data_IF_849176262780
#
_entry.id   IF_849176262780
#
_cell.length_a   1.000
_cell.length_b   1.000
_cell.length_c   1.000
_cell.angle_alpha   90.00
_cell.angle_beta   90.00
_cell.angle_gamma   90.00
#
_symmetry.space_group_name_H-M   'P 1'
#
loop_
_entity.id
_entity.type
_entity.pdbx_description
1 polymer ?
#
# COMPACT_ATOMS: atom_id res chain seq x y z
N UNK A 1 -6.72 17.79 -50.08
CA UNK A 1 -6.82 16.80 -49.09
C UNK A 1 -6.03 18.12 -48.02
N UNK A 2 -6.98 18.23 -46.77
CA UNK A 2 -7.00 18.74 -45.45
C UNK A 2 -7.54 17.28 -44.78
N UNK A 3 -6.26 16.99 -43.64
CA UNK A 3 -6.47 16.32 -42.75
C UNK A 3 -7.24 17.45 -41.38
N UNK A 4 -8.69 17.01 -41.37
CA UNK A 4 -9.00 18.25 -40.29
C UNK A 4 -8.44 17.86 -39.08
N UNK A 5 -7.76 18.91 -38.71
CA UNK A 5 -7.47 19.89 -37.56
C UNK A 5 -8.28 19.64 -36.12
N UNK A 6 -9.26 19.54 -36.64
CA UNK A 6 -10.56 19.00 -35.76
C UNK A 6 -10.34 17.36 -35.33
N UNK A 7 -9.90 16.67 -35.61
CA UNK A 7 -9.99 15.40 -35.47
C UNK A 7 -8.93 15.21 -34.61
N UNK A 8 -7.84 15.51 -35.15
CA UNK A 8 -6.70 15.53 -33.85
C UNK A 8 -7.04 16.10 -32.69
N UNK A 9 -7.44 17.35 -32.18
CA UNK A 9 -7.71 17.79 -31.18
C UNK A 9 -8.96 16.91 -29.89
N UNK A 10 -9.93 16.32 -30.80
CA UNK A 10 -10.96 15.69 -30.37
C UNK A 10 -10.31 14.45 -29.46
N UNK A 11 -9.42 14.33 -30.04
CA UNK A 11 -8.27 12.85 -29.69
C UNK A 11 -7.67 13.40 -28.40
N UNK A 12 -6.71 14.05 -28.58
CA UNK A 12 -5.90 14.78 -27.08
C UNK A 12 -7.11 14.93 -26.06
N UNK A 13 -8.41 15.43 -26.48
CA UNK A 13 -8.92 15.64 -24.98
C UNK A 13 -9.73 14.79 -23.91
N UNK A 14 -10.13 13.42 -25.19
CA UNK A 14 -10.26 12.26 -24.56
C UNK A 14 -9.18 11.66 -23.52
N UNK A 15 -8.09 11.68 -24.22
CA UNK A 15 -6.78 11.39 -22.95
C UNK A 15 -6.85 11.81 -21.71
N UNK A 16 -7.04 13.30 -21.48
CA UNK A 16 -7.09 14.50 -21.01
C UNK A 16 -7.74 13.89 -19.75
N UNK A 17 -9.50 13.48 -20.11
CA UNK A 17 -10.26 13.52 -19.08
C UNK A 17 -10.22 11.91 -18.89
N UNK A 18 -9.88 10.93 -19.00
CA UNK A 18 -10.01 9.69 -18.10
C UNK A 18 -8.74 9.18 -17.21
N UNK A 19 -7.33 10.42 -17.08
CA UNK A 19 -6.20 10.45 -16.30
C UNK A 19 -6.91 10.83 -15.00
N UNK A 20 -7.66 11.38 -14.62
CA UNK A 20 -8.11 12.43 -13.80
C UNK A 20 -9.19 11.66 -12.92
N UNK A 21 -10.15 11.13 -13.34
CA UNK A 21 -11.16 10.57 -12.21
C UNK A 21 -10.71 8.80 -12.10
N UNK A 22 -9.80 8.30 -13.37
CA UNK A 22 -9.44 7.14 -13.23
C UNK A 22 -8.76 6.94 -11.59
N UNK A 23 -6.92 7.96 -11.43
CA UNK A 23 -5.94 7.45 -10.47
C UNK A 23 -6.37 7.67 -9.16
N UNK A 24 -7.42 8.62 -9.01
CA UNK A 24 -8.18 8.73 -7.33
C UNK A 24 -8.85 7.77 -7.32
N UNK A 25 -9.50 7.04 -8.29
CA UNK A 25 -10.27 6.23 -7.74
C UNK A 25 -9.70 4.86 -7.67
N UNK A 26 -8.64 4.54 -8.85
CA UNK A 26 -7.78 3.56 -7.98
C UNK A 26 -7.18 3.59 -6.44
N UNK A 27 -6.74 4.50 -6.00
CA UNK A 27 -6.19 4.75 -5.01
C UNK A 27 -7.44 4.70 -3.77
N UNK A 28 -8.90 4.94 -4.32
CA UNK A 28 -9.75 4.67 -3.31
C UNK A 28 -10.15 3.48 -3.46
N UNK A 29 -10.42 2.29 -4.22
CA UNK A 29 -10.47 1.19 -4.10
C UNK A 29 -9.21 0.21 -3.34
N UNK A 30 -8.34 0.42 -3.42
CA UNK A 30 -6.82 -0.50 -3.01
C UNK A 30 -7.20 0.71 -1.55
N UNK A 31 -6.99 1.55 -1.28
CA UNK A 31 -7.35 1.95 0.66
C UNK A 31 -8.86 1.10 1.42
N UNK A 32 -9.66 1.15 0.45
CA UNK A 32 -10.88 0.82 1.11
C UNK A 32 -10.26 -0.65 1.16
N UNK A 33 -9.99 -1.41 0.23
CA UNK A 33 -9.83 -3.05 -0.05
C UNK A 33 -8.94 -2.94 0.94
N UNK A 34 -7.99 -2.68 0.97
CA UNK A 34 -6.71 -2.48 2.01
C UNK A 34 -7.57 -2.61 3.43
N UNK A 35 -7.81 -1.84 4.16
CA UNK A 35 -8.54 -1.08 5.52
C UNK A 35 -9.50 -1.58 5.88
N UNK A 36 -10.44 -2.33 5.18
CA UNK A 36 -11.69 -2.93 5.25
C UNK A 36 -11.51 -4.74 5.14
N UNK A 37 -10.31 -4.77 4.77
CA UNK A 37 -9.85 -6.41 5.07
C UNK A 37 -10.48 -7.00 6.67
N UNK A 38 -10.75 -7.78 6.50
CA UNK A 38 -11.65 -8.69 7.65
C UNK A 38 -9.88 -9.46 8.25
N UNK A 39 -9.39 -10.34 7.55
CA UNK A 39 -8.41 -11.07 8.17
C UNK A 39 -6.96 -9.79 8.28
N UNK A 40 -6.78 -8.80 7.73
CA UNK A 40 -6.17 -7.72 8.47
C UNK A 40 -6.10 -7.42 9.85
N UNK A 41 -7.78 -7.12 9.96
CA UNK A 41 -8.46 -6.48 11.04
C UNK A 41 -8.55 -7.77 12.31
N UNK A 42 -8.66 -8.86 11.58
CA UNK A 42 -8.23 -10.26 12.67
C UNK A 42 -6.50 -10.47 12.81
N UNK A 43 -5.85 -10.37 12.00
CA UNK A 43 -4.24 -10.19 12.42
C UNK A 43 -3.92 -9.09 13.13
N UNK A 44 -4.51 -8.10 13.03
CA UNK A 44 -4.35 -6.82 13.82
C UNK A 44 -4.31 -6.99 15.07
N UNK A 45 -5.66 -7.30 15.27
CA UNK A 45 -6.02 -7.85 17.05
C UNK A 45 -5.74 -8.75 17.54
N UNK A 46 -5.08 -9.82 16.78
CA UNK A 46 -4.40 -10.75 17.42
C UNK A 46 -3.30 -11.18 18.05
N UNK A 47 -2.38 -10.01 17.09
CA UNK A 47 -0.93 -9.70 17.62
C UNK A 47 -0.99 -8.88 18.40
N UNK A 48 -2.17 -8.42 18.89
CA UNK A 48 -1.69 -6.90 20.14
C UNK A 48 -1.62 -8.09 21.32
N UNK A 49 -1.93 -9.69 21.57
CA UNK A 49 -1.89 -10.09 22.18
C UNK A 49 -0.32 -11.33 22.64
N UNK A 50 -0.09 -10.86 21.31
CA UNK A 50 1.75 -12.08 21.31
C UNK A 50 2.31 -11.32 22.15
N UNK A 51 3.00 -11.85 22.79
CA UNK A 51 4.27 -11.49 23.72
C UNK A 51 5.46 -10.53 22.97
N UNK A 52 5.81 -11.00 21.96
CA UNK A 52 6.92 -10.29 21.40
C UNK A 52 6.26 -8.66 20.48
N UNK A 53 4.75 -9.06 20.10
CA UNK A 53 3.57 -7.94 19.37
C UNK A 53 3.77 -6.68 20.52
N UNK A 54 3.10 -7.12 21.82
CA UNK A 54 2.70 -6.66 22.80
C UNK A 54 4.15 -5.85 23.43
N UNK A 55 5.35 -6.46 23.33
CA UNK A 55 6.12 -5.73 23.69
C UNK A 55 6.66 -4.87 23.11
N UNK A 56 6.89 -4.86 21.94
CA UNK A 56 7.14 -3.50 20.76
C UNK A 56 6.16 -2.69 20.84
N UNK A 57 5.07 -3.26 20.72
CA UNK A 57 3.28 -1.58 20.99
C UNK A 57 3.92 -0.98 22.14
N UNK A 58 4.49 -1.90 23.63
CA UNK A 58 4.85 -0.66 24.79
C UNK A 58 5.86 0.15 24.39
N UNK A 59 6.92 -0.30 23.77
CA UNK A 59 7.96 -0.24 23.42
C UNK A 59 7.95 1.29 22.18
N UNK A 60 7.00 1.25 21.44
CA UNK A 60 6.74 2.07 20.40
C UNK A 60 6.13 3.34 21.40
N UNK A 61 5.33 3.38 22.39
CA UNK A 61 4.54 3.86 23.03
C UNK A 61 5.82 4.80 24.12
N UNK A 62 6.76 3.95 25.06
CA UNK A 62 7.87 4.83 25.50
C UNK A 62 8.84 6.15 24.73
N UNK A 63 8.89 5.82 22.87
CA UNK A 63 9.65 6.51 22.46
C UNK A 63 9.22 7.42 22.00
N UNK A 64 9.45 8.76 22.57
CA UNK A 64 8.93 10.18 21.84
C UNK A 64 8.47 10.19 20.82
N UNK A 65 9.54 10.37 19.68
CA UNK A 65 9.45 10.19 18.34
C UNK A 65 8.46 8.91 17.71
N UNK A 66 7.64 8.06 18.36
CA UNK A 66 7.02 7.38 17.60
C UNK A 66 6.03 7.38 18.06
N UNK A 67 5.53 8.53 18.58
CA UNK A 67 4.28 9.07 19.79
C UNK A 67 3.02 8.59 18.63
N UNK A 68 1.87 8.51 18.13
CA UNK A 68 1.25 8.36 17.56
C UNK A 68 1.92 8.03 16.15
N UNK A 69 2.84 6.70 16.19
CA UNK A 69 3.07 5.81 14.99
C UNK A 69 1.65 5.27 14.29
N UNK A 70 1.43 5.10 13.19
CA UNK A 70 0.50 4.99 12.38
C UNK A 70 1.21 3.88 11.41
N UNK A 71 0.26 2.73 11.55
CA UNK A 71 1.46 1.46 10.51
C UNK A 71 0.79 1.74 9.31
N UNK A 72 -0.25 2.66 8.80
CA UNK A 72 -0.67 2.73 7.27
C UNK A 72 0.26 3.75 7.36
N UNK A 73 0.88 4.87 7.69
CA UNK A 73 1.58 6.02 7.36
C UNK A 73 2.68 5.91 6.99
N UNK A 74 3.32 7.21 5.81
CA UNK A 74 4.69 7.15 5.79
C UNK A 74 5.32 7.30 6.95
N UNK A 75 6.15 6.38 7.55
CA UNK A 75 7.21 6.72 8.74
C UNK A 75 8.71 5.81 8.50
N UNK A 76 9.50 5.96 8.93
CA UNK A 76 10.87 5.43 8.46
C UNK A 76 11.61 5.73 9.51
N UNK A 77 13.26 4.60 9.53
CA UNK A 77 13.78 4.40 10.41
C UNK A 77 13.41 4.24 12.08
N UNK A 78 13.87 4.41 12.89
CA UNK A 78 13.97 3.65 14.02
C UNK A 78 11.90 3.11 14.60
N UNK A 79 11.49 3.73 14.35
CA UNK A 79 9.78 3.39 14.95
C UNK A 79 9.34 2.30 14.23
N UNK A 80 10.22 2.25 12.78
CA UNK A 80 9.36 0.87 11.80
C UNK A 80 10.07 -0.85 12.67
N UNK A 81 11.80 -0.11 12.71
CA UNK A 81 12.39 -1.28 13.73
C UNK A 81 12.01 -1.73 15.27
N UNK A 82 11.03 -1.15 15.55
CA UNK A 82 10.48 -0.52 17.21
C UNK A 82 9.08 -1.99 16.79
N UNK A 83 8.54 -1.28 15.51
CA UNK A 83 7.17 -2.25 15.72
C UNK A 83 7.19 -3.72 14.58
N UNK A 84 8.62 -3.87 14.42
CA UNK A 84 9.09 -4.80 13.26
C UNK A 84 8.47 -6.10 14.07
N UNK A 85 8.38 -6.77 15.25
CA UNK A 85 8.36 -7.71 15.92
C UNK A 85 6.22 -7.61 15.85
N UNK A 86 6.07 -6.47 16.55
CA UNK A 86 4.43 -6.70 15.77
C UNK A 86 3.76 -7.07 14.60
N UNK A 87 4.49 -6.11 13.77
CA UNK A 87 4.27 -6.48 12.43
C UNK A 87 4.78 -7.49 11.65
N UNK A 88 5.86 -8.20 12.37
CA UNK A 88 6.45 -9.33 11.86
C UNK A 88 4.80 -10.54 12.03
N UNK A 89 4.81 -10.65 13.45
CA UNK A 89 3.05 -11.23 13.75
C UNK A 89 2.38 -11.13 12.88
N UNK A 90 1.74 -10.05 12.23
CA UNK A 90 0.91 -9.64 11.34
C UNK A 90 0.79 -10.14 9.97
N UNK A 91 2.53 -9.98 9.49
CA UNK A 91 2.62 -10.86 8.37
C UNK A 91 2.84 -12.20 8.55
N UNK A 92 3.13 -12.90 9.36
CA UNK A 92 2.47 -14.68 9.49
C UNK A 92 1.28 -14.89 9.55
N UNK A 93 0.37 -14.53 9.92
CA UNK A 93 -1.29 -14.39 10.00
C UNK A 93 -1.58 -13.98 8.97
N UNK A 94 -1.19 -13.14 7.99
CA UNK A 94 -1.55 -12.52 6.59
C UNK A 94 -0.98 -13.97 5.64
N UNK A 95 0.45 -14.19 6.22
CA UNK A 95 0.82 -15.50 5.10
C UNK A 95 1.96 -14.85 4.61
N UNK A 96 2.58 -13.63 4.51
CA UNK A 96 3.40 -13.12 4.39
C UNK A 96 4.78 -13.10 4.67
N UNK A 97 5.13 -14.37 5.57
CA UNK A 97 6.18 -14.64 5.82
C UNK A 97 6.86 -15.76 4.70
N UNK A 98 8.18 -15.88 4.12
CA UNK A 98 8.69 -16.81 3.76
C UNK A 98 8.98 -17.74 4.99
N UNK A 99 9.47 -19.14 4.37
CA UNK A 99 10.09 -20.22 5.55
C UNK A 99 11.57 -19.80 6.30
N UNK A 100 12.06 -18.57 5.76
CA UNK A 100 13.11 -18.34 6.86
C UNK A 100 12.69 -17.15 7.41
N UNK A 101 11.07 -16.71 7.42
CA UNK A 101 10.45 -15.82 8.52
C UNK A 101 11.06 -14.15 7.92
N UNK A 102 11.99 -14.26 6.78
CA UNK A 102 11.75 -12.82 6.12
C UNK A 102 10.21 -12.36 5.26
N UNK A 103 10.60 -10.97 4.85
CA UNK A 103 8.81 -11.00 4.33
C UNK A 103 8.58 -11.44 2.69
N UNK A 104 8.00 -11.93 2.06
CA UNK A 104 7.62 -12.14 0.70
C UNK A 104 6.95 -11.05 -0.04
N UNK A 105 8.15 -10.17 -0.51
CA UNK A 105 7.65 -9.08 -1.27
C UNK A 105 6.72 -9.64 -2.29
N UNK A 106 6.90 -10.19 -3.07
CA UNK A 106 6.53 -10.83 -4.51
C UNK A 106 4.91 -10.83 -3.97
N UNK A 107 4.10 -11.64 -2.95
CA UNK A 107 3.26 -12.01 -2.46
C UNK A 107 2.24 -11.05 -2.26
N UNK A 108 3.00 -9.73 -0.98
CA UNK A 108 2.56 -8.39 -1.15
C UNK A 108 2.22 -7.80 -2.07
N UNK A 109 2.59 -7.52 -2.66
CA UNK A 109 3.04 -6.97 -4.20
C UNK A 109 1.62 -7.61 -4.98
N UNK A 110 1.76 -8.93 -5.23
CA UNK A 110 0.81 -9.65 -5.73
C UNK A 110 -0.58 -9.30 -5.35
N UNK A 111 -1.08 -9.40 -4.24
CA UNK A 111 -2.32 -9.18 -3.27
C UNK A 111 -2.93 -7.82 -3.72
N UNK A 112 -1.41 -6.78 -3.30
CA UNK A 112 -1.99 -4.91 -2.95
C UNK A 112 -2.54 -4.89 -4.94
N UNK A 113 -1.44 -5.33 -5.60
CA UNK A 113 -2.15 -5.41 -7.61
C UNK A 113 -3.07 -5.74 -7.41
N UNK A 114 -3.93 -7.61 -7.33
CA UNK A 114 -5.04 -7.69 -7.19
C UNK A 114 -6.23 -7.30 -6.30
N UNK A 115 -5.83 -6.36 -5.19
CA UNK A 115 -6.85 -5.49 -4.58
C UNK A 115 -7.16 -4.57 -5.76
N UNK A 116 -5.71 -3.43 -6.44
CA UNK A 116 -6.38 -2.74 -7.41
C UNK A 116 -7.35 -2.84 -8.34
N UNK A 117 -7.01 -3.85 -9.01
CA UNK A 117 -7.22 -4.17 -10.19
C UNK A 117 -8.75 -5.00 -10.14
N UNK A 118 -9.61 -5.51 -9.47
CA UNK A 118 -10.64 -5.96 -9.13
C UNK A 118 -11.85 -5.92 -10.03
N UNK A 119 -12.02 -4.09 -10.31
CA UNK A 119 -13.16 -3.65 -10.74
C UNK A 119 -12.43 -2.66 -11.71
N UNK A 120 -11.76 -2.69 -12.62
CA UNK A 120 -11.48 -1.81 -13.90
C UNK A 120 -10.78 -0.40 -14.22
N UNK A 121 -11.27 0.09 -12.41
CA UNK A 121 -10.59 1.57 -12.31
C UNK A 121 -9.13 1.65 -12.12
N UNK A 122 -8.16 0.08 -11.93
CA UNK A 122 -7.00 0.79 -11.89
C UNK A 122 -6.42 -0.43 -13.19
N UNK A 123 -5.68 0.31 -13.56
CA UNK A 123 -4.70 -0.62 -14.98
C UNK A 123 -3.72 -1.07 -14.26
N UNK A 124 -3.19 -2.14 -14.54
CA UNK A 124 -1.78 -2.63 -14.18
C UNK A 124 -0.34 -1.59 -14.01
N UNK A 125 -0.84 -0.74 -15.34
CA UNK A 125 0.43 -0.04 -15.57
C UNK A 125 0.30 1.64 -15.11
N UNK A 126 -0.80 1.63 -14.53
CA UNK A 126 -0.68 2.68 -12.97
C UNK A 126 -0.31 2.05 -11.83
N UNK A 127 -0.88 0.83 -11.76
CA UNK A 127 -0.38 0.51 -10.08
C UNK A 127 0.84 0.16 -10.46
N UNK A 128 1.68 -0.29 -11.14
CA UNK A 128 3.16 -1.09 -11.40
C UNK A 128 3.94 0.47 -11.58
N UNK A 129 3.28 1.44 -12.19
CA UNK A 129 4.26 2.65 -11.83
C UNK A 129 4.20 3.51 -10.54
N UNK A 130 3.18 3.12 -10.00
CA UNK A 130 3.10 3.27 -8.27
C UNK A 130 3.94 3.07 -7.77
N UNK A 131 3.23 1.61 -7.35
CA UNK A 131 4.74 0.45 -6.75
C UNK A 131 5.89 0.52 -7.13
N UNK A 132 6.38 1.29 -8.16
CA UNK A 132 7.62 1.39 -8.89
C UNK A 132 8.57 2.59 -7.56
N UNK A 133 7.69 3.44 -7.44
CA UNK A 133 8.21 4.79 -6.57
C UNK A 133 8.46 4.16 -4.87
N UNK A 134 7.47 3.29 -4.97
CA UNK A 134 7.54 3.04 -3.32
C UNK A 134 8.69 1.74 -3.00
N UNK A 135 9.18 1.17 -3.56
CA UNK A 135 10.89 0.42 -3.52
C UNK A 135 9.92 -0.93 -2.60
N UNK A 136 10.86 -1.58 -2.18
CA UNK A 136 10.57 -2.89 -1.20
C UNK A 136 10.04 -2.79 0.17
N UNK A 137 9.40 -3.74 0.64
CA UNK A 137 9.25 -3.65 2.27
C UNK A 137 10.42 -4.34 3.33
N UNK A 138 10.54 -3.19 3.96
CA UNK A 138 11.92 -3.34 4.65
C UNK A 138 11.09 -3.62 6.20
N UNK A 139 11.82 -4.31 6.97
CA UNK A 139 11.32 -4.06 8.59
C UNK A 139 10.21 -3.97 8.35
N UNK A 140 9.48 -5.59 7.98
CA UNK A 140 7.78 -5.96 7.83
C UNK A 140 7.21 -4.80 7.40
N UNK A 141 7.22 -3.43 7.22
CA UNK A 141 6.61 -2.40 7.15
C UNK A 141 5.81 -2.11 5.81
N UNK A 142 4.96 -3.02 5.08
CA UNK A 142 4.05 -3.92 4.24
C UNK A 142 3.39 -2.44 4.51
N UNK A 143 2.08 -2.39 5.47
CA UNK A 143 1.21 -1.14 5.49
C UNK A 143 1.75 -0.01 5.48
N UNK A 144 3.03 0.17 5.26
CA UNK A 144 3.59 2.11 4.96
C UNK A 144 3.88 1.70 3.56
N UNK A 145 4.23 0.73 3.09
CA UNK A 145 4.23 0.03 1.58
C UNK A 145 2.90 0.28 0.97
N UNK A 146 1.72 -0.11 1.06
CA UNK A 146 0.38 0.23 1.00
C UNK A 146 0.33 1.49 0.79
N UNK A 147 0.63 2.32 1.82
CA UNK A 147 0.29 4.09 1.75
C UNK A 147 0.83 4.48 0.72
N UNK A 148 2.16 4.34 0.63
CA UNK A 148 3.24 4.77 0.12
C UNK A 148 2.53 5.08 -1.54
N UNK A 149 1.89 3.57 -2.02
CA UNK A 149 1.58 3.29 -3.14
C UNK A 149 0.16 3.63 -3.73
N UNK A 150 -0.79 4.14 -2.22
CA UNK A 150 -2.07 4.66 -2.79
C UNK A 150 -1.83 6.21 -2.71
N UNK A 151 -0.85 6.88 -1.90
CA UNK A 151 -0.35 8.25 -2.28
C UNK A 151 -0.06 8.53 -3.46
N UNK A 152 0.95 7.38 -4.40
CA UNK A 152 1.61 7.35 -5.38
C UNK A 152 0.52 7.79 -6.41
N UNK A 153 -0.58 6.54 -6.40
CA UNK A 153 -1.55 6.34 -7.14
C UNK A 153 -2.34 7.93 -7.08
N UNK A 154 -2.83 8.38 -5.80
CA UNK A 154 -3.48 9.73 -5.92
C UNK A 154 -2.94 10.77 -6.95
N UNK A 155 -1.27 10.49 -6.63
CA UNK A 155 -0.51 11.75 -7.60
C UNK A 155 -0.24 11.52 -9.13
N UNK A 156 -0.99 10.17 -9.77
CA UNK A 156 -0.64 9.73 -10.88
C UNK A 156 -1.67 10.73 -11.82
N UNK A 157 -0.80 11.64 -12.42
CA UNK A 157 -1.32 12.53 -13.67
C UNK A 157 -1.08 11.68 -14.88
N UNK A 158 -0.89 10.19 -15.05
CA UNK A 158 -0.43 9.49 -16.46
C UNK A 158 -1.89 9.70 -17.38
#
# INVERSE_FOLDING_TARGET
MMKSVGLVLLLIAAFAYSGVEGANSCATVLQNTIWQNADLKAALSACKSDPDGRAALTALGGYAACRGYNFGAVKVGKCDAVAAPYMKCVAGKLGYLKADGSINNAKISDQYKTYATRGSLCTDAMYNSAAGKCGTVTNYAFLVKAECIIKALNQYSG
#
